data_IF_730213354156
#
_entry.id   IF_730213354156
#
_cell.length_a   1.000
_cell.length_b   1.000
_cell.length_c   1.000
_cell.angle_alpha   90.00
_cell.angle_beta   90.00
_cell.angle_gamma   90.00
#
_symmetry.space_group_name_H-M   'P 1'
#
loop_
_entity.id
_entity.type
_entity.pdbx_description
1 polymer ?
#
# COMPACT_ATOMS: atom_id res chain seq x y z
N UNK A 1 -17.41 -11.78 -22.72
CA UNK A 1 -16.14 -12.02 -22.96
C UNK A 1 -15.72 -10.32 -22.73
N UNK A 2 -16.28 -9.04 -22.37
CA UNK A 2 -15.50 -7.96 -21.85
C UNK A 2 -15.45 -8.28 -20.21
N UNK A 3 -16.31 -8.41 -19.84
CA UNK A 3 -16.02 -8.40 -18.11
C UNK A 3 -14.95 -9.39 -17.79
N UNK A 4 -14.45 -10.70 -18.71
CA UNK A 4 -13.28 -11.16 -18.09
C UNK A 4 -12.39 -10.67 -18.34
N UNK A 5 -12.11 -9.64 -19.59
CA UNK A 5 -11.09 -8.82 -19.92
C UNK A 5 -10.86 -7.29 -18.63
N UNK A 6 -12.00 -6.97 -18.02
CA UNK A 6 -12.04 -6.10 -16.68
C UNK A 6 -11.39 -7.11 -15.82
N UNK A 7 -11.79 -8.29 -15.45
CA UNK A 7 -11.45 -8.87 -14.52
C UNK A 7 -9.84 -9.00 -14.58
N UNK A 8 -9.07 -9.26 -15.69
CA UNK A 8 -8.00 -9.55 -15.90
C UNK A 8 -7.07 -8.47 -15.71
N UNK A 9 -7.63 -7.26 -16.09
CA UNK A 9 -6.79 -5.77 -16.06
C UNK A 9 -6.91 -5.70 -14.73
N UNK A 10 -7.96 -5.76 -13.92
CA UNK A 10 -7.95 -5.93 -11.96
C UNK A 10 -6.82 -6.46 -11.61
N UNK A 11 -6.67 -7.66 -12.20
CA UNK A 11 -5.95 -8.64 -11.21
C UNK A 11 -4.29 -8.19 -11.45
N UNK A 12 -4.42 -7.62 -13.12
CA UNK A 12 -2.81 -7.24 -13.28
C UNK A 12 -2.35 -5.66 -12.30
N UNK A 13 -3.16 -4.92 -12.60
CA UNK A 13 -3.35 -3.76 -11.28
C UNK A 13 -3.35 -4.05 -9.95
N UNK A 14 -3.67 -4.95 -9.15
CA UNK A 14 -3.74 -6.07 -7.73
C UNK A 14 -2.26 -6.41 -7.80
N UNK A 15 -1.64 -7.16 -8.70
CA UNK A 15 -0.27 -7.48 -8.61
C UNK A 15 1.03 -6.25 -8.53
N UNK A 16 0.38 -5.32 -9.44
CA UNK A 16 1.52 -4.31 -9.87
C UNK A 16 1.25 -3.69 -8.33
N UNK A 17 -0.10 -3.23 -7.69
CA UNK A 17 0.10 -2.65 -6.61
C UNK A 17 1.18 -3.33 -5.22
N UNK A 18 0.96 -4.80 -5.43
CA UNK A 18 1.42 -5.34 -4.18
C UNK A 18 2.74 -5.55 -4.26
N UNK A 19 3.50 -5.56 -5.59
CA UNK A 19 4.79 -5.22 -5.63
C UNK A 19 5.20 -3.39 -5.42
N UNK A 20 4.12 -2.60 -5.38
CA UNK A 20 4.51 -1.00 -5.20
C UNK A 20 4.51 -1.20 -3.46
N UNK A 21 4.00 -1.96 -3.00
CA UNK A 21 3.76 -1.77 -1.61
C UNK A 21 4.79 -2.51 -0.54
N UNK A 22 5.73 -3.89 -1.55
CA UNK A 22 6.31 -4.36 -0.86
C UNK A 22 7.68 -3.37 -1.09
N UNK A 23 7.95 -3.15 -2.14
CA UNK A 23 9.34 -2.28 -2.52
C UNK A 23 8.97 -0.76 -1.77
N UNK A 24 7.63 -0.05 -1.70
CA UNK A 24 8.05 0.87 -1.11
C UNK A 24 8.41 0.50 0.64
N UNK A 25 7.90 -0.36 0.89
CA UNK A 25 8.07 -0.68 2.51
C UNK A 25 9.27 -1.36 2.87
N UNK A 26 10.20 -1.82 1.69
CA UNK A 26 11.33 -2.13 1.97
C UNK A 26 12.41 -0.81 1.92
N UNK A 27 11.89 0.10 0.66
CA UNK A 27 12.59 1.32 0.62
C UNK A 27 12.34 2.24 2.37
N UNK A 28 11.06 2.37 2.56
CA UNK A 28 10.52 3.15 3.61
C UNK A 28 11.61 2.93 5.27
N UNK A 29 11.69 1.23 5.56
CA UNK A 29 12.71 1.00 6.33
C UNK A 29 14.15 1.58 5.83
N UNK A 30 14.55 1.14 4.71
CA UNK A 30 15.84 1.50 4.54
C UNK A 30 16.19 2.75 4.68
N UNK A 31 15.23 3.82 4.30
CA UNK A 31 15.33 5.18 4.77
C UNK A 31 15.29 5.92 6.24
N UNK A 32 14.31 5.00 6.82
CA UNK A 32 14.33 4.87 8.16
C UNK A 32 15.80 4.70 9.04
N UNK A 33 16.06 3.63 8.66
CA UNK A 33 17.35 3.04 9.01
C UNK A 33 18.34 4.35 8.43
N UNK A 34 18.76 4.78 7.71
CA UNK A 34 19.86 5.41 7.23
C UNK A 34 19.61 7.21 7.65
N UNK A 35 18.33 7.15 8.29
CA UNK A 35 18.20 8.43 9.28
C UNK A 35 18.58 8.29 10.53
N UNK A 36 18.97 7.22 11.53
CA UNK A 36 19.39 6.42 12.45
C UNK A 36 20.86 6.76 12.58
N UNK A 37 21.33 5.91 11.01
CA UNK A 37 22.94 5.74 11.03
C UNK A 37 23.23 7.79 10.78
N UNK A 38 22.38 8.71 10.37
CA UNK A 38 22.60 10.04 9.90
C UNK A 38 22.76 10.72 11.41
N UNK A 39 21.78 10.35 12.22
CA UNK A 39 22.07 11.08 13.61
C UNK A 39 23.23 10.90 14.42
N UNK A 40 23.86 9.23 14.28
CA UNK A 40 25.18 8.92 14.46
C UNK A 40 26.30 9.92 13.95
N UNK A 41 26.19 10.05 12.85
CA UNK A 41 27.33 10.84 11.95
C UNK A 41 27.27 12.14 12.81
N UNK A 42 26.27 12.76 12.82
CA UNK A 42 26.03 14.04 13.67
C UNK A 42 26.66 13.97 14.62
N UNK A 43 26.26 13.24 15.77
CA UNK A 43 27.30 13.11 17.00
C UNK A 43 28.57 13.17 17.04
N UNK A 44 29.51 12.58 15.58
CA UNK A 44 31.13 12.17 15.02
C UNK A 44 31.70 13.50 14.70
N UNK A 45 30.65 14.03 14.25
CA UNK A 45 31.05 15.86 13.58
C UNK A 45 31.15 16.73 14.95
N UNK A 46 32.65 17.24 15.07
CA UNK A 46 32.97 18.35 16.37
C UNK A 46 32.29 19.62 16.00
N UNK A 47 32.07 20.06 17.07
CA UNK A 47 30.60 20.84 17.13
C UNK A 47 31.82 22.34 16.51
N UNK A 48 32.15 22.54 16.10
CA UNK A 48 33.28 23.51 15.66
C UNK A 48 32.75 23.50 14.11
N UNK A 49 32.72 22.24 13.39
CA UNK A 49 32.15 22.50 11.78
C UNK A 49 30.62 22.96 11.66
N UNK A 50 30.22 24.14 12.09
CA UNK A 50 29.18 24.86 11.70
C UNK A 50 28.36 24.11 10.64
N UNK A 51 29.02 24.07 9.46
CA UNK A 51 28.49 23.68 8.16
C UNK A 51 28.66 22.19 7.89
N UNK A 52 29.50 21.35 8.11
CA UNK A 52 28.94 19.98 8.20
C UNK A 52 27.70 19.39 8.80
N UNK A 53 27.35 20.12 10.08
CA UNK A 53 26.30 20.36 11.29
C UNK A 53 24.72 20.75 10.33
N UNK A 54 25.03 21.85 9.34
CA UNK A 54 24.01 22.69 8.29
C UNK A 54 23.50 21.51 7.13
N UNK A 55 25.19 20.92 6.87
CA UNK A 55 24.68 19.80 5.84
C UNK A 55 23.40 19.00 5.94
N UNK A 56 24.29 18.32 7.00
CA UNK A 56 24.25 17.29 7.55
C UNK A 56 22.29 17.67 8.20
N UNK A 57 22.06 18.64 8.45
CA UNK A 57 20.86 18.84 9.09
C UNK A 57 19.75 18.28 7.55
N UNK A 58 20.26 18.90 6.50
CA UNK A 58 19.32 19.04 5.22
C UNK A 58 19.33 18.14 4.89
N UNK A 59 20.61 17.42 4.80
CA UNK A 59 20.04 15.89 4.29
C UNK A 59 19.22 14.69 5.41
N UNK A 60 18.98 14.72 6.46
CA UNK A 60 18.08 13.86 7.97
C UNK A 60 16.84 14.80 7.63
N UNK A 61 17.09 16.14 7.48
CA UNK A 61 15.61 16.31 6.66
C UNK A 61 14.46 15.84 5.48
N UNK A 62 15.70 15.86 4.40
CA UNK A 62 15.17 15.30 2.96
C UNK A 62 15.21 14.06 3.00
N UNK A 63 15.75 13.13 4.37
CA UNK A 63 15.64 11.71 4.62
C UNK A 63 14.43 11.28 5.13
N UNK A 64 14.27 12.26 6.32
CA UNK A 64 12.87 11.99 7.06
C UNK A 64 11.59 12.29 6.03
N UNK A 65 11.50 13.32 4.91
CA UNK A 65 10.72 13.30 3.95
C UNK A 65 10.67 11.96 2.83
N UNK A 66 11.53 10.88 2.51
CA UNK A 66 11.79 10.16 1.74
C UNK A 66 10.66 9.08 2.70
N UNK A 67 11.18 8.80 3.61
CA UNK A 67 10.70 8.22 4.58
C UNK A 67 9.20 7.86 4.61
N UNK A 68 8.57 9.42 4.92
CA UNK A 68 7.65 9.57 4.83
C UNK A 68 6.41 9.32 3.18
N UNK A 69 7.26 9.83 2.48
CA UNK A 69 6.92 9.78 0.89
C UNK A 69 6.81 8.27 0.55
N UNK A 70 7.66 7.26 1.17
CA UNK A 70 7.67 6.04 0.61
C UNK A 70 6.53 5.36 1.70
N UNK A 71 6.05 5.26 2.98
CA UNK A 71 5.67 5.26 3.68
C UNK A 71 3.65 5.53 3.10
N UNK A 72 3.69 6.73 2.92
CA UNK A 72 2.49 7.29 2.03
C UNK A 72 1.70 6.37 0.87
N UNK A 73 3.31 5.72 -0.10
CA UNK A 73 3.36 5.41 -1.09
C UNK A 73 2.60 3.77 -1.01
N UNK A 74 3.02 3.30 0.29
CA UNK A 74 2.26 1.85 0.88
C UNK A 74 1.15 1.98 0.87
N UNK A 75 0.46 3.19 1.40
CA UNK A 75 -0.95 3.66 1.58
C UNK A 75 -1.63 4.17 0.75
N UNK A 76 -1.76 4.10 -0.25
CA UNK A 76 -2.14 4.18 -1.33
C UNK A 76 -2.24 2.98 -2.49
N UNK A 77 -0.48 2.66 -2.57
CA UNK A 77 -1.21 1.20 -3.06
C UNK A 77 -1.98 -0.14 -2.84
N UNK A 78 -2.57 0.01 -1.21
CA UNK A 78 -2.61 -0.68 -0.34
C UNK A 78 -4.85 -0.02 -0.68
N UNK A 79 -4.73 1.02 -0.83
CA UNK A 79 -6.33 1.55 -1.03
C UNK A 79 -6.79 1.18 -2.54
N UNK A 80 -5.33 1.12 -3.50
CA UNK A 80 -6.21 0.88 -4.79
C UNK A 80 -6.16 -0.88 -5.12
N UNK A 81 -5.58 -1.49 -3.88
CA UNK A 81 -5.82 -2.81 -3.95
C UNK A 81 -7.50 -3.44 -3.77
N UNK A 82 -7.27 -2.51 -2.45
CA UNK A 82 -8.92 -2.74 -1.70
C UNK A 82 -10.14 -2.47 -3.03
N UNK A 83 -9.91 -1.59 -3.31
CA UNK A 83 -10.87 -0.76 -4.84
C UNK A 83 -10.81 -1.77 -5.56
N UNK A 84 -10.16 -2.57 -6.12
CA UNK A 84 -9.71 -3.35 -7.22
C UNK A 84 -10.27 -4.67 -6.35
N UNK A 85 -10.22 -4.96 -5.01
CA UNK A 85 -11.02 -6.20 -4.96
C UNK A 85 -12.43 -6.30 -4.47
N UNK A 86 -13.02 -4.55 -4.12
CA UNK A 86 -14.66 -4.08 -4.62
C UNK A 86 -14.97 -4.25 -5.43
N UNK A 87 -13.82 -3.73 -6.66
CA UNK A 87 -14.63 -3.76 -8.30
C UNK A 87 -14.24 -5.24 -8.72
N UNK A 88 -13.61 -6.12 -8.61
CA UNK A 88 -14.17 -8.00 -8.76
C UNK A 88 -15.41 -8.23 -8.24
N UNK A 89 -15.21 -7.80 -7.01
CA UNK A 89 -16.81 -8.96 -6.18
C UNK A 89 -17.72 -8.10 -6.78
N UNK A 90 -18.07 -6.69 -7.05
CA UNK A 90 -18.87 -6.21 -7.95
C UNK A 90 -19.38 -6.61 -9.50
N UNK A 91 -18.06 -6.88 -10.05
CA UNK A 91 -18.16 -7.64 -11.08
C UNK A 91 -18.94 -9.35 -10.86
N UNK A 92 -18.49 -10.14 -10.63
CA UNK A 92 -18.34 -11.35 -10.08
C UNK A 92 -20.27 -11.22 -9.00
N UNK A 93 -20.46 -10.52 -8.57
CA UNK A 93 -22.16 -10.06 -8.24
C UNK A 93 -22.79 -9.66 -8.41
N UNK A 94 -22.99 -9.28 -10.50
CA UNK A 94 -23.65 -8.34 -11.30
C UNK A 94 -24.61 -9.86 -11.88
N UNK A 95 -23.99 -11.14 -11.56
CA UNK A 95 -25.07 -12.18 -12.01
C UNK A 95 -25.65 -13.09 -11.13
N UNK A 96 -25.31 -12.69 -9.93
CA UNK A 96 -25.68 -13.27 -8.84
C UNK A 96 -27.37 -13.26 -8.34
N UNK A 97 -28.20 -14.15 -8.30
CA UNK A 97 -29.66 -13.76 -8.20
C UNK A 97 -29.71 -13.31 -6.63
N UNK A 98 -29.52 -12.23 -6.63
CA UNK A 98 -29.54 -11.44 -4.63
C UNK A 98 -30.20 -10.14 -4.91
N UNK A 99 -30.64 -10.19 -3.33
CA UNK A 99 -30.50 -8.86 -3.16
C UNK A 99 -29.42 -7.99 -3.34
N UNK A 100 -30.08 -6.63 -3.67
CA UNK A 100 -29.03 -5.48 -3.61
C UNK A 100 -28.44 -5.29 -2.66
N UNK A 101 -29.08 -5.00 -1.32
CA UNK A 101 -28.20 -4.97 0.09
C UNK A 101 -27.34 -6.16 0.75
N UNK A 102 -27.83 -7.40 -0.26
CA UNK A 102 -26.46 -8.45 0.33
C UNK A 102 -25.70 -8.53 -0.89
N UNK A 103 -25.61 -8.16 -1.77
CA UNK A 103 -24.73 -7.79 -2.78
C UNK A 103 -23.51 -6.63 -2.49
N UNK A 104 -24.04 -5.56 -1.90
CA UNK A 104 -23.17 -4.58 -1.71
C UNK A 104 -22.54 -5.12 -0.42
N UNK A 105 -23.37 -5.63 0.79
CA UNK A 105 -22.32 -5.96 2.24
C UNK A 105 -21.64 -6.78 1.74
N UNK A 106 -21.27 -7.69 0.51
CA UNK A 106 -20.71 -8.71 0.26
C UNK A 106 -19.86 -7.89 -0.64
N UNK A 107 -19.80 -7.22 -1.16
CA UNK A 107 -18.74 -6.28 -2.08
C UNK A 107 -17.49 -5.45 -1.26
N UNK A 108 -18.48 -5.17 -0.23
CA UNK A 108 -17.83 -3.94 1.13
C UNK A 108 -17.33 -4.54 2.25
N UNK A 109 -17.13 -6.09 2.09
CA UNK A 109 -16.60 -7.19 3.21
C UNK A 109 -14.83 -6.68 3.40
N UNK A 110 -14.60 -6.69 4.55
CA UNK A 110 -13.06 -7.14 5.07
C UNK A 110 -12.14 -8.22 3.77
N UNK A 111 -11.37 -7.88 3.37
CA UNK A 111 -10.64 -8.31 2.55
C UNK A 111 -9.55 -9.37 3.58
N UNK A 112 -10.11 -10.57 3.13
CA UNK A 112 -9.35 -11.36 4.54
C UNK A 112 -8.73 -13.04 3.18
N UNK A 113 -7.24 -13.42 3.48
CA UNK A 113 -7.04 -14.51 3.03
C UNK A 113 -6.47 -14.36 1.19
N UNK A 114 -6.59 -15.45 0.54
CA UNK A 114 -6.62 -15.85 -0.97
C UNK A 114 -7.60 -15.82 -1.36
N UNK A 115 -8.84 -15.50 -0.86
CA UNK A 115 -10.49 -15.70 -1.27
C UNK A 115 -10.96 -14.50 -2.09
N UNK A 116 -11.76 -14.31 -2.80
CA UNK A 116 -11.91 -12.94 -3.13
C UNK A 116 -13.05 -12.31 -2.14
N UNK A 117 -13.97 -13.47 -1.93
CA UNK A 117 -15.01 -12.94 -0.63
C UNK A 117 -14.60 -13.51 0.43
N UNK A 118 -13.84 -14.22 0.49
CA UNK A 118 -13.38 -15.12 2.23
C UNK A 118 -14.68 -15.05 3.40
N UNK A 119 -14.11 -15.34 4.05
CA UNK A 119 -15.38 -16.05 5.19
C UNK A 119 -17.06 -14.71 4.92
N UNK A 120 -16.76 -13.86 4.29
CA UNK A 120 -18.55 -12.88 4.35
C UNK A 120 -19.17 -13.73 3.28
N UNK A 121 -18.40 -14.66 2.46
CA UNK A 121 -19.31 -15.86 1.67
C UNK A 121 -20.21 -16.87 2.37
N UNK A 122 -19.47 -17.38 3.22
CA UNK A 122 -19.94 -18.43 4.31
C UNK A 122 -21.36 -18.63 4.49
N UNK A 123 -22.01 -17.58 5.06
CA UNK A 123 -23.62 -17.80 5.21
C UNK A 123 -24.25 -17.84 3.88
N UNK A 124 -23.74 -17.75 3.22
CA UNK A 124 -24.49 -18.11 1.60
C UNK A 124 -24.15 -19.21 0.62
N UNK A 125 -23.30 -20.32 1.43
CA UNK A 125 -23.29 -21.20 0.61
C UNK A 125 -24.19 -22.63 1.12
#
# INVERSE_FOLDING_TARGET
PEDKRIEQVLKKSHQADAWAIKTSTSASFFVRASLRWLRHLKELIPNSNVRAHQDLAKVMAATEYAADATFNSVKFSARAMAAQVAARRLLWLKNWQADLKQKWKLASGPVSGDRLFGEALEPWL
#
